data_IF_347778260580
#
_entry.id   IF_347778260580
#
_cell.length_a   1.000
_cell.length_b   1.000
_cell.length_c   1.000
_cell.angle_alpha   90.00
_cell.angle_beta   90.00
_cell.angle_gamma   90.00
#
_symmetry.space_group_name_H-M   'P 1'
#
loop_
_entity.id
_entity.type
_entity.pdbx_description
1 polymer ?
#
# COMPACT_ATOMS: atom_id res chain seq x y z
N UNK A 1 19.71 -2.36 1.93
CA UNK A 1 19.08 -1.08 2.71
C UNK A 1 18.38 -0.80 1.28
N UNK A 2 16.95 -0.64 1.14
CA UNK A 2 16.57 -0.02 -0.20
C UNK A 2 15.72 1.56 0.65
N UNK A 3 15.91 2.54 -0.30
CA UNK A 3 14.99 3.53 -0.30
C UNK A 3 13.57 3.55 -0.33
N UNK A 4 13.15 3.65 0.39
CA UNK A 4 11.56 3.50 0.36
C UNK A 4 10.74 4.64 0.16
N UNK A 5 9.83 4.84 -0.26
CA UNK A 5 9.20 6.21 -0.59
C UNK A 5 7.39 5.78 0.09
N UNK A 6 6.98 6.43 0.48
CA UNK A 6 5.88 6.26 1.60
C UNK A 6 5.15 7.68 1.58
N UNK A 7 4.09 7.36 0.15
CA UNK A 7 3.40 8.43 -0.03
C UNK A 7 1.40 7.94 0.94
N UNK A 8 1.33 8.85 1.33
CA UNK A 8 0.23 8.70 2.12
C UNK A 8 0.87 8.08 3.74
N UNK A 9 1.93 9.08 4.17
CA UNK A 9 2.86 8.85 5.11
C UNK A 9 2.26 8.94 6.58
N UNK A 10 1.08 10.12 6.33
CA UNK A 10 -0.03 10.34 7.70
C UNK A 10 -0.83 9.48 8.13
N UNK A 11 -1.18 8.58 7.21
CA UNK A 11 -2.25 7.51 6.99
C UNK A 11 -1.82 6.73 8.60
N UNK A 12 -3.04 5.79 8.86
CA UNK A 12 -2.80 4.74 9.85
C UNK A 12 -1.69 3.76 9.69
N UNK A 13 -1.74 3.33 8.56
CA UNK A 13 -1.16 2.13 7.28
C UNK A 13 0.36 2.75 7.32
N UNK A 14 0.39 4.28 7.07
CA UNK A 14 1.60 4.64 6.12
C UNK A 14 2.75 4.83 7.72
N UNK A 15 1.75 5.25 8.90
CA UNK A 15 2.97 5.85 9.97
C UNK A 15 3.31 4.47 10.73
N UNK A 16 2.70 3.43 11.02
CA UNK A 16 2.94 2.15 10.99
C UNK A 16 4.08 1.41 10.42
N UNK A 17 4.24 1.57 8.97
CA UNK A 17 4.99 0.60 7.86
C UNK A 17 6.13 1.84 8.29
N UNK A 18 5.96 2.98 8.51
CA UNK A 18 7.19 3.67 8.55
C UNK A 18 8.39 3.41 9.75
N UNK A 19 7.24 3.27 11.10
CA UNK A 19 7.65 2.93 12.17
C UNK A 19 8.33 1.27 12.47
N UNK A 20 7.52 0.61 11.69
CA UNK A 20 8.12 -0.83 11.47
C UNK A 20 9.19 -0.97 10.76
N UNK A 21 9.38 -0.21 9.12
CA UNK A 21 10.89 -0.62 8.79
C UNK A 21 12.10 0.00 9.67
N UNK A 22 11.71 1.40 10.32
CA UNK A 22 12.85 1.85 10.77
C UNK A 22 13.30 1.02 12.36
N UNK A 23 12.29 0.33 12.89
CA UNK A 23 12.25 -0.64 13.86
C UNK A 23 13.14 -1.99 13.32
N UNK A 24 12.66 -2.65 12.50
CA UNK A 24 13.38 -3.92 11.56
C UNK A 24 14.62 -3.90 10.63
N UNK A 25 14.54 -2.79 9.74
CA UNK A 25 15.47 -2.66 8.66
C UNK A 25 16.68 -1.63 8.90
N UNK A 26 17.58 -1.49 8.28
CA UNK A 26 18.60 -0.06 7.74
C UNK A 26 18.07 0.80 7.08
N UNK A 27 16.75 0.72 6.74
CA UNK A 27 16.15 1.03 5.03
C UNK A 27 16.03 2.40 5.55
N UNK A 28 16.26 2.99 4.42
CA UNK A 28 15.94 5.12 4.20
C UNK A 28 14.67 5.11 3.45
N UNK A 29 13.49 5.89 4.65
CA UNK A 29 12.39 6.21 4.49
C UNK A 29 12.08 7.86 3.68
N UNK A 30 11.51 7.87 2.73
CA UNK A 30 11.07 9.05 2.58
C UNK A 30 9.52 9.05 2.52
N UNK A 31 9.18 10.25 3.54
CA UNK A 31 7.79 10.47 3.66
C UNK A 31 7.47 11.66 3.09
N UNK A 32 6.13 11.50 2.34
CA UNK A 32 5.31 11.89 1.31
C UNK A 32 4.25 12.44 2.33
N UNK A 33 3.51 13.20 2.32
CA UNK A 33 2.44 13.64 2.56
C UNK A 33 1.34 15.35 2.89
N UNK A 34 0.64 15.56 2.23
CA UNK A 34 -0.48 16.76 2.41
C UNK A 34 -0.09 17.83 4.05
N UNK A 35 0.01 17.31 4.77
CA UNK A 35 -0.03 17.83 6.08
C UNK A 35 0.67 16.69 7.52
N UNK A 36 2.03 17.18 7.37
CA UNK A 36 3.52 16.86 7.38
C UNK A 36 3.41 16.91 9.30
N UNK A 37 2.60 17.95 9.70
CA UNK A 37 2.51 18.31 11.13
C UNK A 37 1.68 17.14 11.83
N UNK A 38 1.15 15.71 10.99
CA UNK A 38 0.25 14.57 12.17
C UNK A 38 1.68 13.60 12.26
N UNK A 39 2.93 13.83 11.45
CA UNK A 39 3.92 12.22 11.84
C UNK A 39 4.53 12.60 12.70
N UNK A 40 5.03 10.86 13.43
CA UNK A 40 5.82 10.87 14.18
C UNK A 40 7.59 12.10 14.23
N UNK A 41 7.78 12.10 15.36
CA UNK A 41 9.42 12.86 15.65
C UNK A 41 10.29 12.08 14.08
N UNK A 42 10.86 12.58 13.63
CA UNK A 42 11.35 12.75 12.74
C UNK A 42 13.03 12.14 12.80
N UNK A 43 13.38 11.04 12.44
CA UNK A 43 15.02 10.49 12.62
C UNK A 43 15.50 11.14 11.10
N UNK A 44 16.44 12.14 10.93
CA UNK A 44 17.19 12.63 10.16
C UNK A 44 17.88 11.88 9.86
N UNK A 45 18.68 11.04 10.29
CA UNK A 45 19.60 10.25 10.08
C UNK A 45 18.79 9.06 8.43
N UNK A 46 17.77 8.26 8.94
CA UNK A 46 17.48 7.46 8.06
C UNK A 46 15.39 8.33 7.23
N UNK A 47 15.17 9.07 7.59
CA UNK A 47 14.16 9.85 7.04
C UNK A 47 14.10 10.88 6.51
N UNK A 48 13.56 11.35 5.56
CA UNK A 48 13.21 12.54 4.59
C UNK A 48 11.87 12.51 4.35
N UNK A 49 11.62 14.24 4.21
CA UNK A 49 9.84 14.33 4.15
C UNK A 49 9.37 15.26 3.20
N UNK A 50 8.45 15.34 2.38
CA UNK A 50 8.17 15.88 1.34
C UNK A 50 6.68 16.11 1.81
N UNK A 51 6.75 17.39 1.99
CA UNK A 51 5.07 18.06 2.28
C UNK A 51 4.59 18.19 0.69
N UNK A 52 3.52 17.97 0.59
CA UNK A 52 2.93 18.05 -1.11
C UNK A 52 1.42 17.02 -1.23
N UNK A 53 0.96 17.30 -2.24
CA UNK A 53 -0.40 15.99 -2.87
C UNK A 53 0.58 15.79 -3.93
N UNK A 54 -0.18 14.36 -4.65
CA UNK A 54 0.62 13.71 -5.78
C UNK A 54 -0.24 14.83 -7.36
N UNK A 55 -0.90 15.51 -6.87
CA UNK A 55 -0.95 16.22 -7.72
C UNK A 55 -0.28 17.57 -8.03
N UNK A 56 0.89 17.48 -6.83
CA UNK A 56 2.27 18.14 -7.29
C UNK A 56 3.26 17.73 -8.10
N UNK A 57 3.14 17.60 -9.33
CA UNK A 57 4.44 16.99 -9.84
C UNK A 57 5.54 17.38 -9.66
N UNK A 58 6.13 18.30 -9.05
CA UNK A 58 7.43 18.89 -8.61
C UNK A 58 8.11 18.06 -7.34
N UNK A 59 7.09 18.41 -6.81
CA UNK A 59 7.01 17.48 -5.31
C UNK A 59 7.55 15.98 -5.66
N UNK A 60 6.55 15.31 -6.00
CA UNK A 60 6.43 13.81 -6.80
C UNK A 60 7.71 13.79 -7.24
N UNK A 61 7.97 13.84 -8.35
CA UNK A 61 9.21 13.27 -8.81
C UNK A 61 10.48 13.50 -7.53
N UNK A 62 10.37 14.78 -7.12
CA UNK A 62 11.56 14.86 -6.29
C UNK A 62 11.75 14.21 -5.25
N UNK A 63 10.14 13.64 -4.70
CA UNK A 63 10.11 12.40 -3.47
C UNK A 63 10.62 10.96 -4.12
N UNK A 64 10.77 10.90 -5.63
CA UNK A 64 10.84 9.59 -6.25
C UNK A 64 12.58 9.13 -6.34
N UNK A 65 13.28 10.36 -6.69
CA UNK A 65 14.88 10.67 -6.97
C UNK A 65 15.11 9.71 -5.65
N UNK A 66 15.75 8.50 -6.51
CA UNK A 66 16.73 7.84 -5.45
C UNK A 66 16.20 6.79 -4.86
N UNK A 67 15.05 6.27 -4.78
CA UNK A 67 13.77 5.22 -4.81
C UNK A 67 13.98 3.78 -4.87
N UNK A 68 13.80 3.45 -4.26
CA UNK A 68 13.63 1.86 -4.74
C UNK A 68 12.70 0.72 -5.30
N UNK A 69 11.75 1.25 -3.68
CA UNK A 69 10.32 0.99 -3.67
C UNK A 69 9.43 2.01 -3.22
N UNK A 70 8.14 1.97 -4.02
CA UNK A 70 6.95 2.84 -3.41
C UNK A 70 5.88 1.92 -2.66
N UNK A 71 5.79 2.21 -1.64
CA UNK A 71 4.42 2.27 -1.14
C UNK A 71 3.86 3.32 -1.20
N UNK A 72 2.42 2.82 -1.55
CA UNK A 72 1.46 4.21 -1.43
C UNK A 72 -0.14 3.40 -0.33
N UNK A 73 0.01 4.48 0.32
CA UNK A 73 -0.91 3.97 1.73
C UNK A 73 -2.02 5.29 1.74
N UNK A 74 -2.84 4.77 0.42
CA UNK A 74 -3.70 5.86 0.13
C UNK A 74 -5.46 5.56 -0.13
N UNK A 75 -6.38 5.93 0.75
CA UNK A 75 -7.71 5.42 0.04
C UNK A 75 -8.15 5.92 -1.12
N UNK A 76 -7.60 6.02 -2.35
CA UNK A 76 -8.25 6.92 -3.38
C UNK A 76 -8.71 6.19 -4.49
N UNK A 77 -10.11 6.39 -4.82
CA UNK A 77 -10.40 6.22 -5.96
C UNK A 77 -9.90 6.92 -7.53
N UNK A 78 -9.42 7.41 -7.37
CA UNK A 78 -9.05 8.49 -8.47
C UNK A 78 -8.13 7.88 -9.54
N UNK A 79 -8.24 7.15 -10.76
CA UNK A 79 -7.71 7.05 -11.41
C UNK A 79 -6.40 8.01 -12.01
N UNK A 80 -6.51 9.33 -12.17
CA UNK A 80 -5.43 10.16 -12.12
C UNK A 80 -4.62 10.92 -11.74
N UNK A 81 -4.90 10.19 -9.99
CA UNK A 81 -4.00 10.23 -9.29
C UNK A 81 -3.04 8.89 -9.27
N UNK A 82 -3.55 8.23 -9.66
CA UNK A 82 -2.58 7.14 -9.69
C UNK A 82 -1.68 6.68 -10.99
N UNK A 83 -2.64 7.30 -12.07
CA UNK A 83 -1.43 7.38 -13.19
C UNK A 83 -0.24 9.03 -12.94
N UNK A 84 -0.48 9.36 -11.81
CA UNK A 84 0.42 10.34 -11.50
C UNK A 84 1.82 10.08 -11.08
N UNK A 85 1.58 8.76 -10.41
CA UNK A 85 2.33 8.34 -9.35
C UNK A 85 2.85 7.14 -10.36
N UNK A 86 2.42 6.35 -11.32
CA UNK A 86 2.95 5.75 -12.40
C UNK A 86 4.29 6.11 -13.10
N UNK A 87 3.29 7.41 -13.66
CA UNK A 87 4.45 8.60 -14.90
C UNK A 87 5.66 8.68 -13.50
N UNK A 88 5.25 9.22 -12.47
CA UNK A 88 7.11 9.68 -12.15
C UNK A 88 7.59 8.77 -11.51
N UNK A 89 6.96 7.41 -11.16
CA UNK A 89 7.86 6.47 -11.21
C UNK A 89 8.53 5.71 -12.74
N UNK A 90 7.95 6.03 -13.66
CA UNK A 90 8.22 5.90 -15.10
C UNK A 90 9.53 6.91 -15.37
N UNK A 91 9.32 7.70 -14.99
CA UNK A 91 10.14 9.22 -15.38
C UNK A 91 11.89 8.69 -14.32
N UNK A 92 11.45 8.29 -13.30
CA UNK A 92 12.45 7.92 -12.42
C UNK A 92 13.13 6.82 -12.35
N UNK A 93 12.92 5.95 -13.34
CA UNK A 93 13.22 4.53 -13.62
C UNK A 93 13.16 3.57 -12.38
N UNK A 94 11.70 4.08 -11.16
CA UNK A 94 11.16 3.05 -10.48
C UNK A 94 10.74 2.13 -10.88
N UNK A 95 10.97 0.61 -10.30
CA UNK A 95 9.91 -0.46 -11.36
C UNK A 95 8.99 -0.89 -10.00
N UNK A 96 9.41 -0.89 -8.53
CA UNK A 96 8.33 -1.84 -7.20
C UNK A 96 7.59 -0.60 -6.98
N UNK A 97 5.86 -0.99 -7.48
CA UNK A 97 5.14 -0.48 -6.43
C UNK A 97 4.49 -1.39 -5.12
N UNK A 98 3.80 -1.00 -4.29
CA UNK A 98 3.47 -1.75 -3.45
C UNK A 98 2.20 -1.03 -2.76
N UNK A 99 1.33 -0.87 -3.55
CA UNK A 99 -0.34 -0.60 -3.36
C UNK A 99 -1.34 -0.97 -2.31
N UNK A 100 -1.05 -0.34 -1.32
CA UNK A 100 -2.10 -1.01 -0.19
C UNK A 100 -3.60 -0.28 -0.31
N UNK A 101 -4.76 -1.07 -0.53
CA UNK A 101 -6.03 -0.68 -0.63
C UNK A 101 -6.67 -1.69 0.44
N UNK A 102 -8.19 -1.73 0.17
CA UNK A 102 -9.16 -2.40 1.26
C UNK A 102 -9.42 -4.18 0.56
N UNK A 103 -9.12 -5.11 0.97
CA UNK A 103 -9.86 -6.22 0.61
C UNK A 103 -11.87 -5.87 0.33
N UNK A 104 -12.47 -6.00 -0.49
CA UNK A 104 -13.87 -5.71 -1.22
C UNK A 104 -13.85 -4.90 -2.81
N UNK A 105 -12.63 -4.20 -2.60
CA UNK A 105 -12.49 -3.82 -4.09
C UNK A 105 -12.69 -4.46 -5.33
N UNK A 106 -12.09 -6.05 -5.43
CA UNK A 106 -12.29 -7.09 -6.32
C UNK A 106 -13.70 -7.57 -6.56
N UNK A 107 -14.68 -7.06 -5.64
CA UNK A 107 -15.78 -7.58 -5.48
C UNK A 107 -15.78 -9.03 -5.21
N UNK A 108 -14.52 -9.10 -3.96
CA UNK A 108 -14.64 -10.54 -4.00
C UNK A 108 -15.20 -11.01 -2.58
N UNK A 109 -16.17 -9.99 -1.63
CA UNK A 109 -16.77 -10.14 -0.09
C UNK A 109 -18.24 -10.94 -1.13
N UNK A 110 -18.66 -12.40 -0.62
CA UNK A 110 -20.10 -12.61 -0.34
C UNK A 110 -20.97 -11.63 -0.44
N UNK A 111 -22.37 -12.00 -1.26
CA UNK A 111 -23.53 -11.02 -0.50
C UNK A 111 -23.59 -12.15 1.03
N UNK A 112 -23.89 -12.91 0.88
CA UNK A 112 -24.11 -13.31 2.21
C UNK A 112 -23.44 -13.20 3.25
N UNK A 113 -22.20 -12.43 3.27
CA UNK A 113 -21.11 -11.94 4.27
C UNK A 113 -22.04 -10.57 5.10
N UNK A 114 -23.28 -10.56 4.70
CA UNK A 114 -23.62 -8.79 5.19
C UNK A 114 -23.63 -8.25 4.30
N UNK A 115 -24.78 -7.30 4.60
CA UNK A 115 -25.25 -6.14 3.60
C UNK A 115 -24.24 -5.03 3.70
N UNK A 116 -22.89 -5.22 3.99
CA UNK A 116 -21.73 -3.89 4.96
C UNK A 116 -20.07 -4.41 4.03
N UNK A 117 -20.37 -5.87 3.36
CA UNK A 117 -18.95 -6.35 2.75
C UNK A 117 -18.46 -5.83 1.59
N UNK A 118 -19.01 -5.85 0.72
CA UNK A 118 -18.63 -5.08 -0.69
C UNK A 118 -19.28 -3.27 -0.63
N UNK A 119 -18.80 -2.64 -1.77
CA UNK A 119 -19.75 -1.22 -1.40
C UNK A 119 -20.66 -2.54 -2.57
N UNK A 120 -21.80 -2.02 -2.54
CA UNK A 120 -23.02 -3.27 -2.93
C UNK A 120 -23.27 -2.26 -4.01
N UNK A 121 -23.04 -1.03 -4.23
CA UNK A 121 -23.38 -0.53 -5.62
C UNK A 121 -22.10 -0.27 -6.44
N UNK A 122 -22.51 -0.94 -7.75
CA UNK A 122 -21.49 -1.28 -8.76
C UNK A 122 -20.34 0.25 -9.20
N UNK A 123 -21.57 1.77 -9.04
CA UNK A 123 -21.01 2.68 -8.76
C UNK A 123 -19.96 3.49 -8.16
N UNK A 124 -19.97 2.37 -6.52
CA UNK A 124 -19.00 2.60 -5.69
C UNK A 124 -17.62 2.16 -5.83
N UNK A 125 -17.53 1.06 -6.51
CA UNK A 125 -16.79 0.15 -6.64
C UNK A 125 -15.79 0.14 -8.29
N UNK A 126 -16.21 0.81 -8.91
CA UNK A 126 -15.76 0.99 -10.44
C UNK A 126 -14.76 1.76 -10.45
N UNK A 127 -14.42 3.13 -9.58
CA UNK A 127 -13.75 4.09 -9.24
C UNK A 127 -12.35 3.41 -8.98
N UNK A 128 -12.52 2.40 -7.91
CA UNK A 128 -11.51 1.42 -7.19
C UNK A 128 -11.00 0.26 -7.74
N UNK A 129 -11.95 -0.37 -8.60
CA UNK A 129 -11.39 -1.25 -10.13
C UNK A 129 -10.55 -0.68 -11.10
N UNK A 130 -10.97 0.75 -11.39
CA UNK A 130 -10.30 1.48 -12.42
C UNK A 130 -8.49 1.96 -12.12
N UNK A 131 -8.83 2.12 -10.54
CA UNK A 131 -7.06 2.75 -9.94
C UNK A 131 -6.67 1.50 -9.89
N UNK A 132 -7.17 -0.11 -10.06
CA UNK A 132 -6.29 -1.36 -9.86
C UNK A 132 -5.88 -1.68 -11.20
N UNK A 133 -6.60 -1.52 -12.35
CA UNK A 133 -6.47 -1.56 -13.79
C UNK A 133 -5.51 -0.48 -14.30
N UNK A 134 -5.57 0.19 -14.08
CA UNK A 134 -4.12 1.36 -14.13
C UNK A 134 -3.00 0.55 -13.39
N UNK A 135 -3.02 0.28 -12.15
CA UNK A 135 -2.06 -0.55 -12.30
C UNK A 135 -1.67 -1.89 -12.65
N UNK A 136 -2.44 -2.28 -12.67
CA UNK A 136 -2.06 -3.70 -13.47
C UNK A 136 -1.81 -3.58 -15.23
N UNK A 137 -2.03 -2.56 -15.70
CA UNK A 137 -1.85 -2.47 -17.20
C UNK A 137 -0.69 -1.83 -17.42
N UNK A 138 0.34 -0.88 -15.67
CA UNK A 138 1.40 -0.68 -16.17
C UNK A 138 2.66 -1.47 -16.43
N UNK A 139 3.55 -0.74 -16.64
CA UNK A 139 4.98 -1.97 -16.63
C UNK A 139 5.45 -2.30 -15.00
N UNK A 140 5.18 -1.81 -13.95
CA UNK A 140 5.60 -1.84 -12.97
C UNK A 140 5.76 -3.29 -12.27
N UNK A 141 6.69 -3.49 -11.85
CA UNK A 141 6.75 -4.68 -10.52
C UNK A 141 5.75 -4.63 -9.43
N UNK A 142 4.28 -3.87 -9.48
CA UNK A 142 3.76 -3.94 -8.38
C UNK A 142 3.13 -4.91 -7.92
N UNK A 143 3.15 -5.12 -6.51
CA UNK A 143 1.85 -5.83 -5.58
C UNK A 143 0.75 -5.08 -4.99
N UNK A 144 -0.74 -5.14 -5.37
CA UNK A 144 -1.78 -4.79 -4.58
C UNK A 144 -1.75 -5.54 -3.66
N UNK A 145 -1.83 -4.72 -2.36
CA UNK A 145 -2.15 -5.48 -0.96
C UNK A 145 -3.92 -5.20 -0.13
N UNK A 146 -4.39 -6.57 -0.03
CA UNK A 146 -5.76 -6.08 0.16
C UNK A 146 -5.85 -6.88 1.78
N UNK A 147 -5.66 -6.19 2.44
CA UNK A 147 -6.27 -6.46 3.81
C UNK A 147 -7.99 -6.62 4.27
N UNK A 148 -8.18 -8.08 4.77
CA UNK A 148 -9.13 -7.82 5.26
C UNK A 148 -9.25 -6.61 6.59
N UNK A 149 -10.32 -6.89 7.31
CA UNK A 149 -10.71 -5.90 8.81
C UNK A 149 -9.46 -5.75 9.21
N UNK A 150 -8.74 -4.66 9.73
CA UNK A 150 -7.90 -4.27 10.37
C UNK A 150 -8.14 -4.46 11.70
N UNK A 151 -7.43 -5.04 12.62
CA UNK A 151 -7.26 -4.63 14.36
C UNK A 151 -5.55 -4.27 14.78
N UNK A 152 -5.99 -3.76 16.13
CA UNK A 152 -5.21 -3.90 17.21
C UNK A 152 -3.98 -5.06 17.55
N UNK A 153 -4.21 -6.40 16.77
CA UNK A 153 -4.01 -7.24 17.32
C UNK A 153 -2.04 -7.09 17.67
N UNK A 154 -1.34 -8.10 18.60
CA UNK A 154 -0.14 -7.79 18.34
C UNK A 154 0.52 -8.97 17.29
N UNK A 155 -0.51 -9.63 16.93
CA UNK A 155 0.43 -10.75 15.96
C UNK A 155 0.81 -10.30 14.82
N UNK A 156 2.10 -10.73 14.78
CA UNK A 156 2.89 -9.96 13.53
C UNK A 156 3.19 -11.16 12.45
N UNK A 157 3.12 -12.39 12.58
CA UNK A 157 3.14 -13.61 11.96
C UNK A 157 1.99 -14.49 11.91
N UNK A 158 0.80 -14.08 12.29
CA UNK A 158 -0.05 -15.00 12.10
C UNK A 158 -1.27 -14.33 10.75
N UNK A 159 -1.01 -14.32 10.19
CA UNK A 159 -1.20 -13.85 8.52
C UNK A 159 -1.40 -15.33 7.39
N UNK A 160 -2.23 -15.30 6.23
CA UNK A 160 -2.12 -16.14 5.59
C UNK A 160 -2.05 -14.72 4.35
N UNK A 161 -1.71 -14.96 3.15
CA UNK A 161 -1.88 -14.42 1.68
C UNK A 161 -2.56 -15.05 1.00
N UNK A 162 -3.58 -14.79 0.13
CA UNK A 162 -4.07 -15.88 -1.14
C UNK A 162 -4.26 -14.69 -2.28
N UNK A 163 -3.86 -15.14 -3.37
CA UNK A 163 -3.71 -14.31 -4.80
C UNK A 163 -5.32 -13.89 -4.91
N UNK A 164 -5.25 -13.33 -6.24
CA UNK A 164 -6.56 -12.91 -6.55
C UNK A 164 -7.11 -14.17 -7.10
N UNK A 165 -8.63 -13.73 -7.25
CA UNK A 165 -9.56 -14.73 -7.67
C UNK A 165 -9.86 -16.51 -6.61
N UNK A 166 -9.05 -16.24 -5.14
CA UNK A 166 -9.27 -16.80 -4.22
C UNK A 166 -10.19 -16.81 -3.54
N UNK A 167 -11.03 -17.35 -2.60
CA UNK A 167 -12.32 -17.57 -1.67
C UNK A 167 -12.16 -16.61 -1.10
N UNK A 168 -12.93 -15.56 -0.19
CA UNK A 168 -13.03 -14.67 0.64
C UNK A 168 -12.84 -15.54 1.92
N UNK A 169 -12.02 -14.77 2.69
CA UNK A 169 -11.36 -15.22 3.51
C UNK A 169 -12.30 -14.31 5.10
N UNK A 170 -12.92 -14.56 6.39
CA UNK A 170 -13.40 -13.63 6.98
C UNK A 170 -12.81 -13.20 8.30
N UNK A 171 -11.73 -13.64 8.49
CA UNK A 171 -10.68 -13.31 9.47
C UNK A 171 -10.40 -12.01 9.51
N UNK A 172 -10.21 -11.01 10.54
CA UNK A 172 -9.31 -9.74 10.62
C UNK A 172 -7.96 -9.89 10.91
N UNK A 173 -7.61 -9.12 10.57
CA UNK A 173 -5.94 -9.13 10.41
C UNK A 173 -5.18 -7.86 11.05
N UNK A 174 -4.23 -8.44 12.09
CA UNK A 174 -3.64 -7.03 12.54
C UNK A 174 -2.97 -6.10 11.32
N UNK A 175 -2.81 -5.11 11.81
CA UNK A 175 -1.99 -3.85 10.97
C UNK A 175 -0.59 -4.22 11.36
N UNK A 176 -0.11 -4.81 12.36
CA UNK A 176 1.45 -4.97 12.07
C UNK A 176 1.70 -6.68 11.42
N UNK A 177 0.47 -7.02 11.16
CA UNK A 177 0.90 -8.09 10.42
C UNK A 177 1.19 -7.70 8.88
N UNK A 178 0.07 -7.12 8.00
CA UNK A 178 0.13 -6.19 6.94
C UNK A 178 1.50 -5.32 7.14
N UNK A 179 1.89 -4.70 7.99
CA UNK A 179 3.18 -4.03 8.48
C UNK A 179 3.95 -4.62 7.94
N UNK A 180 4.26 -6.32 8.50
CA UNK A 180 5.08 -7.16 8.36
C UNK A 180 5.53 -7.61 6.73
N UNK A 181 4.76 -8.16 6.14
CA UNK A 181 4.28 -8.08 4.63
C UNK A 181 4.73 -7.31 3.98
N UNK A 182 4.30 -6.07 4.20
CA UNK A 182 4.77 -4.88 2.80
C UNK A 182 6.69 -5.02 3.36
N UNK A 183 7.31 -5.11 4.26
CA UNK A 183 8.95 -5.14 4.20
C UNK A 183 9.42 -6.06 3.52
N UNK A 184 8.65 -7.84 3.36
CA UNK A 184 9.05 -8.38 3.17
C UNK A 184 8.74 -8.55 1.44
N UNK A 185 7.71 -7.73 1.24
CA UNK A 185 7.47 -7.48 -0.13
C UNK A 185 8.66 -6.26 -0.50
N UNK A 186 8.88 -5.34 0.04
CA UNK A 186 9.87 -4.68 -0.70
C UNK A 186 11.35 -4.65 -0.76
N UNK A 187 11.68 -5.39 0.80
CA UNK A 187 12.83 -6.50 0.05
C UNK A 187 12.99 -7.97 -0.73
N UNK A 188 12.03 -8.28 -1.40
CA UNK A 188 11.67 -9.42 -2.22
C UNK A 188 11.17 -8.90 -3.28
N UNK A 189 11.84 -8.38 -4.30
CA UNK A 189 10.75 -8.06 -5.87
C UNK A 189 10.28 -9.25 -6.84
N UNK A 190 10.61 -10.73 -6.25
CA UNK A 190 9.76 -12.06 -6.96
C UNK A 190 8.67 -12.18 -6.13
N UNK A 191 8.28 -11.79 -5.00
CA UNK A 191 7.13 -12.13 -3.92
C UNK A 191 6.26 -11.10 -4.31
N UNK A 192 5.35 -11.55 -4.82
CA UNK A 192 3.72 -10.93 -5.02
C UNK A 192 4.33 -10.31 -6.24
N UNK A 193 5.09 -10.37 -6.98
CA UNK A 193 5.39 -9.82 -8.63
C UNK A 193 4.05 -9.93 -9.60
N UNK A 194 3.37 -8.58 -10.26
CA UNK A 194 2.36 -8.60 -10.56
C UNK A 194 0.94 -9.22 -10.32
N UNK A 195 1.11 -8.81 -9.02
CA UNK A 195 0.30 -10.07 -8.43
C UNK A 195 -0.95 -8.92 -7.29
N UNK A 196 -2.07 -9.45 -6.79
CA UNK A 196 -3.18 -8.82 -6.10
C UNK A 196 -3.11 -9.44 -4.79
N UNK A 197 -2.93 -9.69 -3.97
CA UNK A 197 -2.58 -10.43 -2.87
C UNK A 197 -3.71 -9.98 -1.80
N UNK A 198 -4.42 -10.39 -1.38
CA UNK A 198 -5.64 -10.99 -0.08
C UNK A 198 -4.56 -11.00 1.14
N UNK A 199 -4.75 -10.47 2.26
CA UNK A 199 -4.22 -10.78 3.38
C UNK A 199 -5.04 -10.38 4.94
N UNK A 200 -4.94 -12.00 5.21
CA UNK A 200 -6.22 -12.46 6.49
C UNK A 200 -5.36 -13.00 7.69
N UNK A 201 -6.07 -13.36 8.58
CA UNK A 201 -5.43 -13.78 9.83
C UNK A 201 -5.58 -14.99 9.67
N UNK A 202 -4.44 -16.42 10.06
CA UNK A 202 -4.51 -17.54 9.84
C UNK A 202 -5.73 -18.09 10.54
N UNK A 203 -6.87 -19.05 9.57
CA UNK A 203 -7.65 -19.92 10.50
C UNK A 203 -7.23 -20.40 11.35
N UNK A 204 -7.99 -20.19 12.85
CA UNK A 204 -7.41 -21.93 14.01
C UNK A 204 -7.78 -23.39 13.19
#
# INVERSE_FOLDING_TARGET
MANVLIIGATSSMGQLATKYFLNKTYDNITLMARYTGLLSPIDESRERVFQGDIIDEQILDDAMKGVNVVLVSLDSNEERLIQKIVDAMDKEGVKRLLFLTSMGVCNEIPVTAGASGNLTEASILKPYQEVIHVIEKSDLNYTIIRPSWLDDGKDVDNYEVVHNGAPYVENDVSRYSVADLIVRLAHNDKMGKCDNLAISRKAK
#
